data_IF_143067133082
#
_entry.id   IF_143067133082
#
_cell.length_a   1.000
_cell.length_b   1.000
_cell.length_c   1.000
_cell.angle_alpha   90.00
_cell.angle_beta   90.00
_cell.angle_gamma   90.00
#
_symmetry.space_group_name_H-M   'P 1'
#
loop_
_entity.id
_entity.type
_entity.pdbx_description
1 polymer ?
#
# COMPACT_ATOMS: atom_id res chain seq x y z
N UNK A 1 11.34 15.65 -17.71
CA UNK A 1 11.60 13.55 -17.63
C UNK A 1 11.32 13.87 -15.82
N UNK A 2 10.78 13.11 -15.43
CA UNK A 2 10.72 12.81 -13.70
C UNK A 2 11.74 12.22 -13.51
N UNK A 3 12.14 12.45 -12.67
CA UNK A 3 13.40 11.94 -12.07
C UNK A 3 12.34 10.30 -11.01
N UNK A 4 13.69 9.39 -10.72
CA UNK A 4 13.41 7.86 -10.43
C UNK A 4 12.34 8.44 -8.78
N UNK A 5 12.84 9.28 -8.50
CA UNK A 5 12.88 9.74 -6.85
C UNK A 5 11.33 10.56 -6.71
N UNK A 6 11.21 11.26 -8.04
CA UNK A 6 9.45 11.75 -7.99
C UNK A 6 8.44 10.96 -8.29
N UNK A 7 9.02 9.80 -9.16
CA UNK A 7 8.32 8.91 -9.31
C UNK A 7 7.51 7.85 -8.23
N UNK A 8 8.10 7.40 -7.16
CA UNK A 8 8.22 7.04 -5.87
C UNK A 8 7.99 7.99 -4.76
N UNK A 9 7.68 9.00 -4.75
CA UNK A 9 7.13 10.08 -4.48
C UNK A 9 5.37 10.03 -4.22
N UNK A 10 5.68 9.86 -5.29
CA UNK A 10 3.85 9.91 -6.00
C UNK A 10 2.89 8.47 -5.60
N UNK A 11 4.06 7.35 -5.30
CA UNK A 11 3.37 6.03 -4.59
C UNK A 11 3.52 6.17 -3.23
N UNK A 12 4.18 6.77 -2.54
CA UNK A 12 3.74 6.90 -0.86
C UNK A 12 2.48 7.48 -0.61
N UNK A 13 2.02 6.80 0.08
CA UNK A 13 0.51 6.91 0.75
C UNK A 13 0.95 6.62 2.41
N UNK A 14 2.08 6.59 3.13
CA UNK A 14 2.11 6.65 4.41
C UNK A 14 3.48 6.18 5.08
N UNK A 15 3.78 5.92 6.38
CA UNK A 15 4.93 5.17 6.81
C UNK A 15 4.47 4.33 8.10
N UNK A 16 4.79 3.24 8.77
CA UNK A 16 4.74 2.37 9.52
C UNK A 16 4.75 3.00 10.53
N UNK A 17 3.50 2.79 11.54
CA UNK A 17 3.55 3.26 13.26
C UNK A 17 3.92 2.31 13.78
N UNK A 18 3.48 0.82 13.56
CA UNK A 18 3.46 -0.35 14.57
C UNK A 18 3.62 -1.66 13.53
N UNK A 19 4.23 -2.29 14.25
CA UNK A 19 4.60 -3.82 13.30
C UNK A 19 4.21 -4.95 14.82
N UNK A 20 3.02 -5.86 14.30
CA UNK A 20 2.73 -7.04 14.51
C UNK A 20 3.06 -8.10 13.97
N UNK A 21 3.12 -9.48 14.16
CA UNK A 21 3.39 -10.83 13.44
C UNK A 21 2.19 -10.77 12.07
N UNK A 22 0.85 -10.54 12.62
CA UNK A 22 -0.50 -10.22 12.17
C UNK A 22 -0.91 -8.98 11.56
N UNK A 23 -0.38 -7.96 11.89
CA UNK A 23 -0.95 -6.45 11.69
C UNK A 23 0.09 -5.46 11.82
N UNK A 24 0.23 -4.72 10.66
CA UNK A 24 1.30 -3.47 10.76
C UNK A 24 0.11 -2.01 10.35
N UNK A 25 0.50 -1.27 11.43
CA UNK A 25 -0.54 0.15 11.79
C UNK A 25 0.24 1.05 11.18
N UNK A 26 -0.44 2.06 9.95
CA UNK A 26 0.14 2.38 9.32
C UNK A 26 -0.37 3.90 9.72
N UNK A 27 0.33 5.36 9.14
CA UNK A 27 0.11 6.23 9.45
C UNK A 27 0.12 7.05 8.25
N UNK A 28 -1.21 7.39 7.81
CA UNK A 28 -1.06 8.20 6.40
C UNK A 28 -0.73 9.44 6.54
N UNK A 29 0.44 9.45 5.07
CA UNK A 29 0.42 11.06 4.66
C UNK A 29 -0.84 12.05 4.71
N UNK A 30 -0.61 13.09 5.08
CA UNK A 30 -1.67 14.53 4.86
C UNK A 30 -1.98 14.71 3.28
N UNK A 31 -0.76 14.75 2.92
CA UNK A 31 -1.29 14.73 0.89
C UNK A 31 -1.74 13.48 0.54
N UNK A 32 -1.64 12.01 1.33
CA UNK A 32 -2.26 11.03 0.64
C UNK A 32 -3.63 11.50 -0.07
N UNK A 33 -3.71 10.93 -1.13
CA UNK A 33 -4.72 11.22 -1.98
C UNK A 33 -6.32 10.72 -1.19
N UNK A 34 -7.32 11.60 -1.22
CA UNK A 34 -8.79 11.37 -0.43
C UNK A 34 -9.75 10.96 -0.99
N UNK A 35 -9.44 11.10 -2.46
CA UNK A 35 -10.56 10.62 -2.97
C UNK A 35 -9.77 10.62 -4.89
N UNK A 36 -10.84 9.64 -5.35
CA UNK A 36 -10.32 9.46 -7.06
C UNK A 36 -10.34 10.74 -7.48
N UNK A 37 -9.48 11.20 -8.22
CA UNK A 37 -10.18 12.29 -9.03
C UNK A 37 -11.11 12.36 -10.00
N UNK A 38 -12.34 12.68 -10.31
CA UNK A 38 -13.50 11.95 -11.05
C UNK A 38 -12.86 12.90 -12.61
N UNK A 39 -12.28 13.43 -12.35
CA UNK A 39 -12.26 14.76 -13.21
C UNK A 39 -10.90 14.38 -14.30
N UNK A 40 -9.73 13.96 -13.72
CA UNK A 40 -8.31 13.80 -14.14
C UNK A 40 -7.80 12.70 -15.17
N UNK A 41 -8.82 11.60 -15.44
CA UNK A 41 -9.12 10.53 -16.18
C UNK A 41 -7.88 9.50 -15.64
N UNK A 42 -7.17 9.82 -14.72
CA UNK A 42 -5.80 8.63 -14.49
C UNK A 42 -6.69 8.29 -12.62
N UNK A 43 -6.94 7.25 -12.88
CA UNK A 43 -7.11 6.81 -11.69
C UNK A 43 -5.92 7.08 -10.77
N UNK A 44 -5.89 7.89 -9.68
CA UNK A 44 -5.41 8.08 -8.48
C UNK A 44 -5.20 6.71 -7.70
N UNK A 45 -3.89 5.96 -7.56
CA UNK A 45 -4.00 5.05 -6.65
C UNK A 45 -4.35 5.54 -5.14
N UNK A 46 -5.53 4.98 -4.81
CA UNK A 46 -6.04 5.48 -3.46
C UNK A 46 -6.55 4.48 -2.47
N UNK A 47 -5.60 4.06 -1.39
CA UNK A 47 -5.64 2.81 -0.83
C UNK A 47 -7.34 2.83 -0.40
N UNK A 48 -7.55 1.34 -0.43
CA UNK A 48 -9.22 0.87 -0.45
C UNK A 48 -8.66 -0.40 0.19
N UNK A 49 -10.12 -0.58 1.25
CA UNK A 49 -10.18 -2.31 2.03
C UNK A 49 -10.04 -2.97 0.84
N UNK A 50 -9.02 -4.22 1.36
CA UNK A 50 -9.00 -5.53 0.69
C UNK A 50 -8.38 -4.38 -0.58
N UNK A 51 -7.35 -3.58 -0.57
CA UNK A 51 -6.38 -3.45 -1.63
C UNK A 51 -5.26 -3.47 -1.32
N UNK A 52 -4.22 -3.65 -1.95
CA UNK A 52 -2.65 -4.10 -1.26
C UNK A 52 -1.99 -2.98 -1.58
N UNK A 53 -0.85 -2.83 -1.02
CA UNK A 53 0.10 -1.98 -0.56
C UNK A 53 1.50 -2.84 -0.11
N UNK A 54 2.67 -2.46 -0.90
CA UNK A 54 3.93 -2.61 -0.42
C UNK A 54 4.92 -1.93 0.61
N UNK A 55 5.52 -2.83 1.22
CA UNK A 55 6.24 -2.05 2.29
C UNK A 55 8.24 -3.03 1.66
N UNK A 56 8.85 -1.46 1.17
CA UNK A 56 10.12 -2.13 0.82
C UNK A 56 10.50 -2.55 1.85
N UNK A 57 11.83 -3.47 2.02
CA UNK A 57 12.57 -4.35 3.12
C UNK A 57 13.60 -4.68 1.81
N UNK A 58 14.62 -5.59 2.87
CA UNK A 58 16.22 -5.60 2.22
C UNK A 58 15.73 -7.42 1.38
N UNK A 59 14.55 -8.03 1.55
CA UNK A 59 14.64 -9.28 0.71
C UNK A 59 13.69 -8.98 -0.37
N UNK A 60 13.12 -7.62 -0.76
CA UNK A 60 12.35 -6.78 -1.77
C UNK A 60 11.41 -6.18 -1.42
N UNK A 61 9.69 -6.56 -1.07
CA UNK A 61 9.04 -6.19 -0.38
C UNK A 61 7.78 -6.70 -0.02
N UNK A 62 7.66 -6.19 1.47
CA UNK A 62 6.39 -6.66 2.26
C UNK A 62 4.72 -6.76 1.43
N UNK A 63 4.53 -7.60 1.03
CA UNK A 63 2.99 -7.08 0.53
C UNK A 63 2.19 -7.63 1.62
N UNK A 64 1.18 -6.68 2.19
CA UNK A 64 0.06 -5.95 3.00
C UNK A 64 -1.16 -6.22 2.04
N UNK A 65 -2.47 -6.75 2.67
CA UNK A 65 -4.26 -5.87 2.25
C UNK A 65 -4.07 -4.82 3.55
N UNK A 66 -5.14 -4.07 3.01
CA UNK A 66 -5.63 -3.36 4.04
C UNK A 66 -7.27 -4.09 4.64
N UNK A 67 -6.58 -3.95 5.94
CA UNK A 67 -8.24 -4.48 6.94
C UNK A 67 -8.96 -3.61 7.38
N UNK A 68 -8.85 -2.25 7.54
CA UNK A 68 -9.14 -1.37 8.13
C UNK A 68 -8.42 0.32 8.14
N UNK A 69 -9.68 1.39 7.16
CA UNK A 69 -8.98 2.56 7.44
C UNK A 69 -9.75 3.46 8.20
N UNK A 70 -9.25 4.16 9.09
CA UNK A 70 -10.18 5.23 9.94
C UNK A 70 -9.15 6.13 9.80
N UNK A 71 -10.18 7.41 11.06
CA UNK A 71 -9.36 8.69 11.79
C UNK A 71 -9.19 8.23 13.57
N UNK A 72 -8.37 8.53 13.83
CA UNK A 72 -7.95 8.51 14.96
C UNK A 72 -8.67 9.47 15.76
N UNK A 73 -9.42 9.46 16.81
CA UNK A 73 -9.81 10.30 17.73
C UNK A 73 -8.88 11.12 18.60
N UNK A 74 -8.66 12.30 18.72
CA UNK A 74 -7.70 12.22 20.22
C UNK A 74 -8.24 11.85 21.29
N UNK A 75 -7.32 11.36 22.17
CA UNK A 75 -7.83 10.52 23.32
C UNK A 75 -7.89 11.64 24.49
N UNK A 76 -7.76 13.15 23.98
CA UNK A 76 -7.99 14.22 24.54
C UNK A 76 -9.50 14.76 24.26
N UNK A 77 -10.35 14.67 25.39
CA UNK A 77 -11.81 15.44 25.47
C UNK A 77 -11.68 16.60 25.00
N UNK A 78 -12.51 17.30 23.70
CA UNK A 78 -11.93 18.89 23.30
C UNK A 78 -13.08 19.48 24.36
N UNK A 79 -12.26 20.09 25.56
CA UNK A 79 -12.74 20.96 26.89
C UNK A 79 -13.91 21.60 26.23
N UNK A 80 -14.80 21.90 26.19
CA UNK A 80 -15.53 22.98 25.19
C UNK A 80 -15.42 23.98 26.83
N UNK A 81 -15.10 25.37 26.30
CA UNK A 81 -15.08 26.36 26.77
C UNK A 81 -13.53 27.10 27.31
N UNK A 82 -12.30 26.51 26.94
CA UNK A 82 -10.98 27.02 26.85
C UNK A 82 -10.97 27.88 25.45
N UNK A 83 -10.97 29.12 25.39
CA UNK A 83 -10.74 29.88 23.82
C UNK A 83 -9.06 29.36 23.78
N UNK A 84 -8.69 29.33 22.27
CA UNK A 84 -7.40 29.07 21.85
C UNK A 84 -6.84 30.04 22.41
N UNK A 85 -5.83 29.80 23.28
CA UNK A 85 -4.26 30.40 23.41
C UNK A 85 -3.91 29.22 22.26
N UNK A 86 -3.36 29.83 21.53
CA UNK A 86 -1.94 29.61 20.23
C UNK A 86 -1.32 28.54 20.11
N UNK A 87 -1.61 27.65 21.19
CA UNK A 87 -1.60 26.22 21.09
C UNK A 87 -1.38 25.23 19.61
N UNK A 88 -0.13 24.94 19.29
CA UNK A 88 0.05 24.58 18.04
C UNK A 88 -1.53 23.17 17.67
N UNK A 89 -1.97 23.58 16.56
CA UNK A 89 -2.96 22.62 16.43
C UNK A 89 -2.12 21.52 15.81
N UNK A 90 -2.31 20.50 16.23
CA UNK A 90 -1.28 19.50 15.96
C UNK A 90 -2.49 18.74 14.76
N UNK A 91 -1.55 18.67 13.52
CA UNK A 91 -2.75 17.98 12.46
C UNK A 91 -3.49 16.56 12.91
N UNK A 92 -4.90 17.07 14.37
CA UNK A 92 -5.53 16.07 13.65
C UNK A 92 -7.03 17.01 12.87
N UNK A 93 -7.40 15.40 12.82
CA UNK A 93 -7.52 14.62 12.48
C UNK A 93 -6.34 13.35 12.34
N UNK A 94 -5.43 12.88 12.79
CA UNK A 94 -4.61 11.22 12.14
C UNK A 94 -5.50 10.66 11.62
N UNK A 95 -5.12 10.05 9.68
CA UNK A 95 -5.86 9.38 9.78
C UNK A 95 -4.48 7.81 9.17
N UNK A 96 -5.30 6.72 9.71
CA UNK A 96 -4.22 5.63 9.73
C UNK A 96 -5.33 4.56 8.96
N UNK A 97 -4.14 3.21 8.63
CA UNK A 97 -4.95 2.13 8.62
C UNK A 97 -3.94 0.72 8.96
N UNK A 98 -4.63 -0.42 9.22
CA UNK A 98 -4.35 -1.47 9.76
C UNK A 98 -4.05 -2.40 7.83
N UNK A 99 -2.87 -3.07 8.18
CA UNK A 99 -2.29 -3.90 7.14
C UNK A 99 -2.63 -5.16 7.76
N UNK A 100 -2.95 -6.04 6.98
CA UNK A 100 -2.59 -7.33 7.11
C UNK A 100 -1.25 -7.95 5.73
N UNK A 101 -0.30 -8.36 6.53
CA UNK A 101 0.94 -9.18 6.09
C UNK A 101 0.41 -10.38 5.19
N UNK A 102 1.21 -10.22 3.56
CA UNK A 102 0.31 -11.72 3.19
C UNK A 102 1.59 -12.68 2.55
N UNK A 103 2.82 -11.81 1.89
CA UNK A 103 3.78 -12.49 1.68
C UNK A 103 4.69 -11.10 0.89
N UNK A 104 6.00 -12.21 0.58
CA UNK A 104 7.02 -10.97 0.18
C UNK A 104 7.00 -11.00 -1.76
N UNK A 105 7.25 -9.85 -2.22
CA UNK A 105 7.25 -9.88 -3.37
C UNK A 105 8.50 -9.57 -3.52
N UNK A 106 9.35 -10.27 -4.77
CA UNK A 106 10.17 -10.19 -5.19
C UNK A 106 10.17 -9.57 -6.49
N UNK A 107 11.68 -8.86 -6.72
CA UNK A 107 12.10 -8.60 -8.47
C UNK A 107 13.16 -9.51 -9.30
N UNK A 108 12.98 -9.96 -10.19
CA UNK A 108 14.26 -10.25 -11.38
C UNK A 108 13.75 -9.64 -12.47
N UNK A 109 15.25 -8.72 -13.07
CA UNK A 109 15.17 -8.47 -14.43
C UNK A 109 15.46 -9.67 -14.89
N UNK A 110 14.73 -10.11 -16.06
CA UNK A 110 14.54 -10.70 -17.09
C UNK A 110 15.89 -10.56 -18.12
N UNK A 111 17.13 -11.61 -18.04
CA UNK A 111 18.06 -11.21 -18.91
C UNK A 111 17.81 -11.42 -20.68
N UNK A 112 16.16 -11.82 -21.27
CA UNK A 112 16.06 -12.20 -22.13
C UNK A 112 15.18 -10.93 -23.05
N UNK A 113 14.59 -10.55 -22.11
CA UNK A 113 13.15 -9.56 -22.61
C UNK A 113 13.81 -8.10 -21.73
N UNK A 114 14.59 -8.02 -20.76
CA UNK A 114 15.18 -6.94 -20.20
C UNK A 114 14.21 -6.57 -19.57
N UNK A 115 12.96 -6.96 -19.49
CA UNK A 115 11.80 -6.17 -18.52
C UNK A 115 11.88 -6.85 -16.77
N UNK A 116 11.03 -6.40 -16.10
CA UNK A 116 11.28 -6.66 -14.39
C UNK A 116 10.23 -7.44 -14.20
N UNK A 117 10.60 -9.05 -13.62
CA UNK A 117 9.60 -10.05 -13.62
C UNK A 117 9.51 -9.63 -12.20
N UNK A 118 7.93 -9.78 -11.53
CA UNK A 118 7.74 -10.05 -10.03
C UNK A 118 6.85 -11.28 -9.94
N UNK A 119 7.46 -11.60 -8.52
CA UNK A 119 7.25 -13.01 -8.00
C UNK A 119 6.65 -12.84 -6.51
N UNK A 120 5.53 -13.08 -6.49
CA UNK A 120 4.91 -13.18 -4.91
C UNK A 120 5.44 -15.18 -4.24
N UNK A 121 5.99 -14.77 -3.36
CA UNK A 121 6.31 -15.88 -2.09
C UNK A 121 5.22 -15.48 -1.17
N UNK A 122 4.31 -16.99 -0.77
CA UNK A 122 3.70 -16.38 0.61
C UNK A 122 4.57 -16.53 1.64
N UNK A 123 3.52 -15.66 2.75
CA UNK A 123 4.49 -15.52 3.48
C UNK A 123 5.85 -14.58 4.05
N UNK A 124 6.21 -13.94 4.77
CA UNK A 124 6.91 -12.92 5.36
C UNK A 124 8.61 -12.94 5.63
N UNK A 125 9.10 -13.07 4.78
CA UNK A 125 10.85 -13.03 4.92
C UNK A 125 11.14 -12.32 5.61
N UNK A 126 11.05 -10.64 5.05
CA UNK A 126 11.25 -9.92 6.63
C UNK A 126 10.35 -8.86 6.78
N UNK A 127 10.30 -8.31 8.16
CA UNK A 127 8.82 -7.78 8.31
C UNK A 127 9.40 -6.50 8.75
N UNK A 128 8.72 -5.44 8.09
CA UNK A 128 8.85 -4.12 7.90
C UNK A 128 9.45 -2.88 9.17
N UNK A 129 9.93 -2.28 9.00
CA UNK A 129 10.17 -1.71 10.47
C UNK A 129 9.16 -0.16 10.71
N UNK A 130 9.74 0.16 11.91
CA UNK A 130 8.73 1.50 12.09
C UNK A 130 9.26 2.16 11.66
N UNK A 131 8.79 3.50 10.85
CA UNK A 131 9.25 4.55 9.74
C UNK A 131 9.37 4.38 8.18
N UNK A 132 9.49 2.89 7.95
CA UNK A 132 9.21 2.48 6.78
C UNK A 132 8.04 2.85 5.67
N UNK A 133 8.47 3.66 4.73
CA UNK A 133 7.43 3.91 3.49
C UNK A 133 6.75 2.46 3.01
N UNK A 134 5.48 3.22 2.63
CA UNK A 134 4.39 2.65 2.70
C UNK A 134 3.66 2.89 1.29
N UNK A 135 3.92 1.83 -0.12
CA UNK A 135 3.58 2.26 -1.35
C UNK A 135 2.37 1.42 -1.51
N UNK A 136 1.53 2.56 -2.99
CA UNK A 136 0.97 1.54 -3.77
C UNK A 136 1.86 1.08 -4.77
N UNK A 137 1.12 -0.20 -5.18
CA UNK A 137 1.66 -1.08 -6.10
C UNK A 137 1.70 -0.85 -7.62
N UNK A 138 2.58 -0.98 -8.35
CA UNK A 138 1.52 -0.44 -9.62
C UNK A 138 1.30 -1.66 -10.30
N UNK A 139 0.81 -1.33 -11.55
CA UNK A 139 -0.22 -2.18 -12.35
C UNK A 139 0.54 -4.07 -12.26
N UNK A 140 1.89 -3.97 -12.78
CA UNK A 140 2.30 -4.91 -13.05
C UNK A 140 2.55 -5.51 -11.81
N UNK A 141 2.48 -4.80 -10.50
CA UNK A 141 3.33 -5.59 -9.24
C UNK A 141 1.38 -6.30 -8.63
N UNK A 142 0.87 -5.29 -9.21
CA UNK A 142 -0.35 -5.80 -8.60
C UNK A 142 -0.93 -7.22 -9.51
N UNK A 143 -0.69 -7.23 -10.64
CA UNK A 143 -0.89 -8.55 -11.81
C UNK A 143 0.13 -9.54 -11.04
N UNK A 144 1.32 -9.62 -10.20
CA UNK A 144 2.17 -10.48 -9.53
C UNK A 144 1.47 -10.60 -8.63
N UNK A 145 0.81 -10.01 -8.11
CA UNK A 145 0.01 -10.36 -6.37
C UNK A 145 -1.24 -11.27 -6.40
N UNK A 146 -1.69 -10.65 -7.77
CA UNK A 146 -3.41 -11.25 -7.51
C UNK A 146 -3.16 -12.67 -8.89
N UNK A 147 -2.16 -12.33 -10.04
CA UNK A 147 -2.22 -13.56 -10.94
C UNK A 147 -1.50 -15.09 -10.34
N UNK A 148 -2.46 -15.82 -11.00
CA UNK A 148 -1.90 -16.90 -10.76
C UNK A 148 -0.56 -17.03 -11.79
N UNK A 149 0.54 -17.99 -11.99
CA UNK A 149 1.41 -18.06 -12.92
C UNK A 149 0.19 -19.09 -13.17
N UNK A 150 0.21 -18.92 -14.81
CA UNK A 150 0.10 -19.69 -15.84
C UNK A 150 0.38 -21.31 -15.49
N UNK A 151 0.15 -22.24 -15.24
CA UNK A 151 0.71 -23.66 -14.71
C UNK A 151 -0.22 -24.47 -15.34
N UNK A 152 -0.56 -25.60 -16.16
CA UNK A 152 -1.70 -26.77 -16.81
C UNK A 152 -2.40 -27.13 -16.24
N UNK A 153 -2.32 -26.88 -14.88
CA UNK A 153 -3.36 -27.44 -13.69
C UNK A 153 -4.37 -26.48 -13.46
N UNK A 154 -4.27 -25.64 -13.92
CA UNK A 154 -4.85 -24.58 -13.29
C UNK A 154 -6.07 -23.79 -14.28
N UNK A 155 -7.61 -23.44 -14.12
CA UNK A 155 -8.53 -23.29 -14.91
C UNK A 155 -8.75 -21.95 -14.67
N UNK A 156 -8.92 -20.83 -15.72
CA UNK A 156 -8.79 -19.76 -15.36
C UNK A 156 -10.87 -19.31 -15.19
N UNK A 157 -11.19 -18.84 -14.06
CA UNK A 157 -12.62 -18.84 -13.92
C UNK A 157 -12.65 -17.38 -13.79
N UNK A 158 -11.70 -16.00 -13.82
CA UNK A 158 -12.14 -15.11 -14.11
C UNK A 158 -10.89 -14.13 -13.90
N UNK A 159 -11.57 -12.89 -14.24
CA UNK A 159 -10.22 -11.61 -14.14
C UNK A 159 -10.69 -10.92 -13.07
N UNK A 160 -9.51 -10.30 -12.25
CA UNK A 160 -9.75 -9.27 -11.40
C UNK A 160 -10.17 -8.09 -11.62
N UNK A 161 -10.98 -7.54 -10.58
CA UNK A 161 -11.51 -6.03 -11.30
C UNK A 161 -9.74 -4.99 -10.33
N UNK A 162 -8.83 -5.38 -9.80
CA UNK A 162 -7.79 -4.76 -9.31
C UNK A 162 -6.63 -4.90 -10.23
N UNK A 163 -6.68 -5.62 -11.46
CA UNK A 163 -5.73 -5.63 -12.21
C UNK A 163 -6.47 -6.61 -13.66
N UNK A 164 -7.09 -5.69 -14.70
CA UNK A 164 -7.61 -5.95 -16.00
C UNK A 164 -6.79 -7.18 -16.85
N UNK A 165 -5.97 -7.30 -16.31
CA UNK A 165 -5.32 -8.69 -16.80
C UNK A 165 -4.72 -9.83 -16.10
N UNK A 166 -5.08 -9.48 -15.13
CA UNK A 166 -4.82 -10.52 -13.88
C UNK A 166 -5.84 -11.43 -14.24
N UNK A 167 -5.38 -12.86 -14.45
CA UNK A 167 -6.45 -13.89 -14.00
C UNK A 167 -6.69 -14.54 -13.13
N UNK A 168 -8.14 -14.45 -12.46
CA UNK A 168 -8.38 -15.70 -11.07
C UNK A 168 -8.35 -16.89 -11.56
N UNK A 169 -7.15 -18.03 -11.06
CA UNK A 169 -7.59 -18.89 -11.08
C UNK A 169 -7.96 -20.23 -9.73
#
# INVERSE_FOLDING_TARGET
MTTPVERLSGLVVGVVESVAPDEVRVLLELDAPHSTALNTGVPAGFPRLNGYLLIPNEAGATVAYITWIGIERSPYPKRAGLKDFGLIDLPFPLRKMSLSPVGTLTSRRDRASGTTVYELSRGVVAFPSVGDQVLIPTPSQVEAIVGARDDDKRVRIGSSPMASNAAIM
#
